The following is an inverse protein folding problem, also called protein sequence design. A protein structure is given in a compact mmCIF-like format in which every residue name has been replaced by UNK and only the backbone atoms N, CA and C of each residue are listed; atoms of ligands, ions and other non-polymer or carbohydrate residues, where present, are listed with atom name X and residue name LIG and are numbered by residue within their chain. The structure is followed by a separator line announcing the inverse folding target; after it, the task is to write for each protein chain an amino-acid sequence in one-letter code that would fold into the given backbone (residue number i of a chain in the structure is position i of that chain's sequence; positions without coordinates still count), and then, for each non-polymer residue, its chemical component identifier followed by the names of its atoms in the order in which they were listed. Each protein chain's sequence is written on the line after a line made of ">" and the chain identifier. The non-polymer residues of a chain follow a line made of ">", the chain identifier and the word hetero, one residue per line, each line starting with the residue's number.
data_IF_407039042422
#
_entry.id   IF_407039042422
#
_cell.length_a   1.000
_cell.length_b   1.000
_cell.length_c   1.000
_cell.angle_alpha   90.00
_cell.angle_beta   90.00
_cell.angle_gamma   90.00
#
_symmetry.space_group_name_H-M   'P 1'
#
loop_
_entity.id
_entity.type
_entity.pdbx_description
1 polymer ?
#
# COMPACT_ATOMS: atom_id res chain seq x y z
N UNK A 1 2.36 14.88 1.60
CA UNK A 1 2.86 13.53 0.93
C UNK A 1 2.33 12.66 0.17
N UNK A 2 2.51 11.79 -0.42
CA UNK A 2 2.12 10.79 -1.33
C UNK A 2 2.62 9.60 -1.58
N UNK A 3 2.39 8.31 -2.19
CA UNK A 3 2.84 6.83 -1.91
C UNK A 3 2.26 6.85 -4.12
N UNK A 4 3.25 6.70 -4.51
CA UNK A 4 2.87 6.15 -6.35
C UNK A 4 2.94 4.78 -6.13
N UNK A 5 2.19 4.18 -6.76
CA UNK A 5 1.97 2.71 -6.83
C UNK A 5 3.45 2.19 -7.77
N UNK A 6 3.36 0.77 -8.18
CA UNK A 6 4.43 0.65 -8.95
C UNK A 6 4.09 0.30 -10.14
N UNK A 7 4.60 0.59 -11.36
CA UNK A 7 3.72 0.61 -12.95
C UNK A 7 3.04 -1.07 -13.07
N UNK A 8 3.20 -2.20 -12.37
CA UNK A 8 2.42 -3.21 -12.48
C UNK A 8 0.95 -3.12 -11.48
N UNK A 9 0.86 -2.69 -11.06
CA UNK A 9 -0.08 -2.11 -10.22
C UNK A 9 -1.09 -1.07 -10.09
N UNK A 10 -2.14 -0.97 -10.51
CA UNK A 10 -3.36 0.24 -10.86
C UNK A 10 -3.05 1.24 -9.74
N UNK A 11 -3.37 2.66 -9.66
CA UNK A 11 -3.17 3.69 -7.99
C UNK A 11 -4.16 3.40 -8.03
N UNK A 12 -5.45 2.90 -8.13
CA UNK A 12 -6.49 2.79 -7.85
C UNK A 12 -7.01 1.65 -6.66
N UNK A 13 -5.93 0.85 -6.99
CA UNK A 13 -6.24 -0.29 -6.30
C UNK A 13 -5.38 -0.39 -5.57
N UNK A 14 -4.30 0.74 -4.84
CA UNK A 14 -3.38 0.89 -3.76
C UNK A 14 -4.56 2.09 -2.72
N UNK A 15 -4.20 1.91 -1.82
CA UNK A 15 -4.83 3.05 -1.25
C UNK A 15 -4.11 3.28 0.59
N UNK A 16 -3.79 4.37 1.00
CA UNK A 16 -3.63 4.72 1.88
C UNK A 16 -4.03 6.07 2.30
N UNK A 17 -3.73 6.19 4.09
CA UNK A 17 -4.75 7.26 4.96
C UNK A 17 -3.27 7.08 5.78
N UNK A 18 -3.49 8.72 6.74
CA UNK A 18 -2.35 9.16 7.62
C UNK A 18 -3.45 9.21 9.00
N UNK A 19 -2.46 9.33 10.26
CA UNK A 19 -3.10 9.38 10.95
C UNK A 19 -2.49 10.88 11.77
N UNK A 20 -3.21 11.78 12.13
CA UNK A 20 -2.64 13.23 11.89
C UNK A 20 -2.94 13.61 13.53
N UNK A 21 -3.51 12.56 14.06
CA UNK A 21 -3.51 12.98 15.88
C UNK A 21 -4.75 11.62 16.65
N UNK A 22 -4.51 11.76 17.60
CA UNK A 22 -5.35 10.46 18.13
C UNK A 22 -6.65 10.43 17.45
N UNK A 23 -6.64 9.06 17.16
CA UNK A 23 -8.16 8.49 16.64
C UNK A 23 -8.72 9.54 15.31
N UNK A 24 -7.80 10.56 14.80
CA UNK A 24 -7.80 11.60 13.92
C UNK A 24 -6.95 11.20 12.58
N UNK A 25 -7.46 10.15 11.51
CA UNK A 25 -7.14 10.08 10.49
C UNK A 25 -7.66 10.53 9.43
N UNK A 26 -6.64 11.04 8.24
CA UNK A 26 -7.00 11.51 6.89
C UNK A 26 -8.10 10.79 6.36
N UNK A 27 -9.01 10.63 5.47
CA UNK A 27 -9.79 10.06 4.54
C UNK A 27 -8.63 9.31 3.79
N UNK A 28 -9.43 8.16 3.32
CA UNK A 28 -8.23 7.20 2.16
C UNK A 28 -8.23 8.16 1.02
N UNK A 29 -7.17 7.78 0.39
CA UNK A 29 -6.75 8.35 -1.04
C UNK A 29 -6.23 7.40 -1.84
N UNK A 30 -6.28 7.01 -3.25
CA UNK A 30 -5.66 6.34 -4.06
C UNK A 30 -4.17 6.98 -4.11
N UNK A 31 -3.23 6.08 -4.56
CA UNK A 31 -1.95 6.55 -5.15
C UNK A 31 -1.69 7.58 -5.81
N UNK A 32 -0.84 7.84 -5.11
CA UNK A 32 -0.81 9.07 -6.45
C UNK A 32 -1.40 10.71 -6.15
N UNK A 33 -2.34 10.39 -5.41
CA UNK A 33 -2.96 11.60 -4.60
C UNK A 33 -2.56 11.90 -3.25
N UNK A 34 -2.54 13.32 -3.20
CA UNK A 34 -2.03 13.84 -1.46
C UNK A 34 -3.05 13.11 -0.66
N UNK A 35 -2.01 12.95 0.35
CA UNK A 35 -2.77 12.52 1.65
C UNK A 35 -1.72 13.38 3.03
N UNK A 36 -3.08 13.66 3.93
CA UNK A 36 -2.61 14.43 5.06
C UNK A 36 -3.37 15.93 4.86
N UNK A 37 -3.06 16.58 5.59
CA UNK A 37 -3.91 18.28 6.16
C UNK A 37 -3.23 18.93 5.40
N UNK A 38 -3.92 20.41 4.60
CA UNK A 38 -3.34 21.11 3.76
C UNK A 38 -3.40 22.57 5.34
N UNK A 39 -2.53 23.49 5.24
CA UNK A 39 -2.24 24.62 5.90
C UNK A 39 -2.18 24.65 7.22
N UNK A 40 -2.38 23.27 7.98
CA UNK A 40 -2.90 23.07 9.48
C UNK A 40 -0.99 22.79 10.37
N UNK A 41 -0.20 22.56 9.18
CA UNK A 41 1.25 22.22 9.55
C UNK A 41 1.22 20.87 10.37
N UNK A 42 0.42 20.02 10.49
CA UNK A 42 0.28 18.97 11.29
C UNK A 42 1.59 17.77 11.01
N UNK A 43 2.20 17.42 11.32
CA UNK A 43 2.77 16.11 11.14
C UNK A 43 2.00 14.95 10.74
N UNK A 44 3.24 13.64 10.21
CA UNK A 44 2.06 12.32 9.85
C UNK A 44 2.91 11.80 11.26
N UNK A 45 1.52 11.14 12.12
CA UNK A 45 1.67 10.34 13.23
C UNK A 45 2.26 9.00 13.22
N UNK A 46 0.88 8.39 11.59
CA UNK A 46 0.82 6.66 11.70
C UNK A 46 0.57 6.62 9.89
N UNK A 47 0.61 5.41 9.59
CA UNK A 47 -0.02 5.23 8.06
C UNK A 47 -0.82 4.01 8.31
N UNK A 48 -1.63 3.86 7.18
CA UNK A 48 -2.67 2.38 6.87
C UNK A 48 -2.52 2.84 5.61
N UNK A 49 -1.40 1.55 4.86
CA UNK A 49 -2.45 0.91 3.51
C UNK A 49 -2.47 0.18 3.31
N UNK A 50 -3.42 -0.11 2.45
CA UNK A 50 -4.22 -1.36 1.37
C UNK A 50 -4.10 -1.25 0.33
N UNK A 51 -4.53 -2.76 0.17
CA UNK A 51 -4.79 -3.24 -1.43
C UNK A 51 -6.29 -3.48 -1.59
N UNK A 52 -7.36 -3.12 -2.69
CA UNK A 52 -8.09 -3.48 -3.00
C UNK A 52 -8.25 -4.40 -3.86
N UNK A 53 -9.47 -5.12 -4.37
CA UNK A 53 -10.18 -5.86 -5.27
C UNK A 53 -8.54 -7.21 -5.67
N UNK A 54 -8.85 -7.52 -6.71
CA UNK A 54 -7.45 -8.09 -6.98
C UNK A 54 -6.11 -8.32 -6.64
N UNK A 55 -6.01 -7.09 -6.33
CA UNK A 55 -4.28 -6.62 -6.20
C UNK A 55 -4.01 -7.44 -4.94
N UNK A 56 -5.03 -7.29 -3.86
CA UNK A 56 -5.04 -8.26 -2.34
C UNK A 56 -4.86 -9.50 -2.80
N UNK A 57 -4.96 -10.47 -3.84
CA UNK A 57 -5.02 -11.66 -4.22
C UNK A 57 -3.40 -11.66 -5.45
N UNK A 58 -2.51 -10.85 -5.55
CA UNK A 58 -1.60 -10.82 -6.77
C UNK A 58 -0.61 -9.90 -5.79
N UNK A 59 -0.56 -9.36 -4.93
CA UNK A 59 0.56 -8.65 -4.34
C UNK A 59 0.42 -9.08 -2.68
N UNK A 60 1.74 -9.10 -2.26
CA UNK A 60 1.52 -8.97 -0.74
C UNK A 60 2.22 -7.49 -0.29
N UNK A 61 1.64 -6.88 0.31
CA UNK A 61 1.84 -5.38 1.45
C UNK A 61 2.36 -5.37 2.10
N UNK A 62 3.16 -4.74 2.73
CA UNK A 62 3.69 -5.03 3.96
C UNK A 62 4.17 -3.20 4.50
N UNK A 63 4.49 -2.77 4.99
CA UNK A 63 4.89 -1.38 5.55
C UNK A 63 5.40 -1.44 6.89
N UNK A 64 6.69 -0.64 6.94
CA UNK A 64 7.06 -0.08 8.41
C UNK A 64 7.52 1.40 8.32
N UNK A 65 7.78 1.86 9.45
CA UNK A 65 8.06 3.55 9.59
C UNK A 65 8.92 3.48 10.52
N UNK A 66 10.09 4.70 10.46
CA UNK A 66 10.85 5.14 11.54
C UNK A 66 10.52 6.62 11.77
N UNK A 67 10.36 6.67 13.39
CA UNK A 67 9.81 7.77 14.28
C UNK A 67 11.26 9.06 14.19
N UNK A 68 10.80 10.27 14.15
CA UNK A 68 11.55 11.29 14.09
C UNK A 68 12.53 11.19 15.38
N UNK A 69 12.28 10.36 16.26
CA UNK A 69 13.20 10.09 17.62
C UNK A 69 13.84 9.07 17.20
N UNK A 70 14.20 8.64 16.07
CA UNK A 70 15.00 7.54 15.41
C UNK A 70 14.79 6.11 16.14
N UNK A 71 13.20 5.95 16.35
CA UNK A 71 13.03 4.59 16.74
C UNK A 71 12.53 3.85 15.42
N UNK A 72 12.30 2.60 14.99
CA UNK A 72 11.85 1.66 14.30
C UNK A 72 10.79 0.99 14.70
N UNK A 73 10.08 1.24 13.88
CA UNK A 73 8.54 0.53 13.97
C UNK A 73 8.21 -1.03 13.60
N UNK A 74 7.79 -1.58 14.22
CA UNK A 74 7.66 -3.28 13.66
C UNK A 74 6.93 -3.24 12.40
N UNK A 75 7.48 -3.85 11.26
CA UNK A 75 6.34 -4.32 9.93
C UNK A 75 5.21 -4.54 10.40
N UNK A 76 3.97 -4.02 9.93
CA UNK A 76 3.15 -4.14 9.40
C UNK A 76 2.25 -4.38 8.05
N UNK A 77 0.94 -5.59 8.32
CA UNK A 77 -0.04 -6.16 7.22
C UNK A 77 -0.54 -5.10 6.80
N UNK A 78 -1.38 -5.36 5.40
CA UNK A 78 -2.32 -4.01 5.29
C UNK A 78 -3.60 -3.75 5.94
N UNK A 79 -3.90 -2.56 5.81
CA UNK A 79 -4.47 -2.16 6.89
C UNK A 79 -4.39 -1.96 8.16
N UNK A 80 -3.79 -2.05 8.46
CA UNK A 80 -2.68 -2.30 10.06
C UNK A 80 -2.82 -0.55 10.17
N UNK A 81 -2.51 0.03 11.76
CA UNK A 81 -1.97 0.90 11.92
C UNK A 81 -0.15 0.67 12.11
N UNK A 82 0.50 1.57 11.53
CA UNK A 82 1.93 1.51 11.74
C UNK A 82 2.08 2.75 12.34
N UNK A 83 1.92 3.32 13.90
CA UNK A 83 1.98 4.07 14.52
C UNK A 83 2.67 4.01 16.31
N UNK A 84 3.95 5.20 16.69
CA UNK A 84 4.32 4.57 17.86
C UNK A 84 3.15 4.59 18.85
N UNK A 85 2.95 4.22 20.19
CA UNK A 85 1.78 4.32 20.71
C UNK A 85 1.51 5.92 21.21
N UNK A 86 2.58 6.40 21.35
CA UNK A 86 2.63 7.84 22.09
C UNK A 86 2.48 8.72 20.86
N UNK A 87 2.67 8.26 19.49
CA UNK A 87 2.10 9.41 18.45
C UNK A 87 3.20 9.93 18.05
N UNK A 88 4.90 9.80 18.02
CA UNK A 88 5.57 10.67 17.58
C UNK A 88 6.06 10.38 16.29
N UNK A 89 6.13 11.94 15.63
CA UNK A 89 6.07 11.79 14.40
C UNK A 89 7.24 10.73 13.70
N UNK A 90 6.27 10.53 12.27
CA UNK A 90 7.18 9.48 11.36
C UNK A 90 7.91 10.77 11.04
N UNK A 91 9.45 9.83 10.64
CA UNK A 91 10.86 10.20 9.71
C UNK A 91 10.76 9.72 8.44
N UNK A 92 10.58 8.65 8.32
CA UNK A 92 10.18 7.73 7.26
C UNK A 92 9.14 6.44 7.47
N UNK A 93 9.22 6.46 5.94
CA UNK A 93 8.02 5.11 5.40
C UNK A 93 8.71 4.49 4.65
N UNK A 94 8.67 2.97 4.59
CA UNK A 94 8.93 1.97 3.47
C UNK A 94 7.55 1.30 3.62
N UNK A 95 7.27 1.44 2.23
CA UNK A 95 6.14 0.26 1.51
C UNK A 95 7.10 -0.81 0.53
N UNK A 96 6.67 -2.35 1.04
CA UNK A 96 7.10 -3.09 0.15
C UNK A 96 5.83 -3.59 -0.41
N UNK A 97 5.44 -3.86 -1.49
CA UNK A 97 4.93 -4.42 -2.71
C UNK A 97 5.57 -5.84 -3.33
N UNK A 98 5.07 -6.93 -2.91
CA UNK A 98 5.83 -8.11 -3.40
C UNK A 98 4.81 -9.37 -4.26
N UNK A 99 5.14 -9.59 -5.93
CA UNK A 99 3.82 -9.89 -6.82
C UNK A 99 3.94 -11.17 -6.01
N UNK A 100 2.85 -11.60 -5.71
CA UNK A 100 2.78 -13.60 -5.77
C UNK A 100 2.94 -14.30 -6.88
N UNK A 101 3.76 -14.32 -7.30
CA UNK A 101 3.60 -14.79 -8.92
C UNK A 101 2.55 -15.37 -9.34
N UNK A 102 2.24 -15.10 -10.82
CA UNK A 102 1.58 -15.99 -11.31
C UNK A 102 1.81 -17.77 -10.85
N UNK A 103 1.12 -18.45 -10.73
CA UNK A 103 1.19 -19.65 -11.50
C UNK A 103 0.49 -19.80 -12.36
N UNK A 104 1.52 -19.22 -14.03
CA UNK A 104 1.33 -19.25 -15.24
C UNK A 104 0.41 -20.43 -15.33
N UNK A 105 -0.71 -20.32 -15.97
CA UNK A 105 -1.68 -21.05 -16.07
C UNK A 105 -1.43 -20.91 -17.92
N UNK A 106 -0.49 -21.82 -18.77
CA UNK A 106 -0.22 -21.97 -19.71
C UNK A 106 -0.89 -21.63 -20.56
N UNK A 107 -1.36 -20.62 -21.28
CA UNK A 107 -2.61 -20.65 -22.65
C UNK A 107 -2.81 -22.03 -23.40
N UNK A 108 -3.58 -22.83 -23.17
CA UNK A 108 -3.95 -23.94 -24.11
C UNK A 108 -4.54 -23.74 -25.43
N UNK A 109 -2.95 -23.86 -26.56
CA UNK A 109 -2.85 -24.19 -27.86
C UNK A 109 -3.92 -24.63 -28.23
N UNK A 110 -5.30 -24.29 -28.44
CA UNK A 110 -6.06 -24.89 -29.01
C UNK A 110 -5.63 -25.85 -30.45
N UNK A 111 -5.75 -27.09 -30.43
CA UNK A 111 -5.22 -27.84 -31.70
C UNK A 111 -5.73 -27.80 -32.77
N UNK A 112 -5.52 -27.24 -33.92
CA UNK A 112 -6.38 -27.03 -35.35
C UNK A 112 -6.86 -28.66 -35.69
N UNK A 113 -8.32 -28.58 -35.56
CA UNK A 113 -9.40 -29.87 -35.77
C UNK A 113 -8.18 -30.58 -36.95
N UNK A 114 -8.90 -31.84 -37.61
CA UNK A 114 -7.96 -32.13 -38.76
C UNK A 114 -9.30 -32.00 -40.01
N UNK A 115 -8.49 -31.67 -40.70
CA UNK A 115 -8.92 -31.91 -42.23
C UNK A 115 -9.40 -33.30 -43.04
N UNK A 116 -10.86 -33.42 -42.91
CA UNK A 116 -11.00 -34.42 -44.04
C UNK A 116 -11.41 -33.98 -45.55
N UNK A 117 -10.55 -35.24 -46.27
CA UNK A 117 -10.59 -35.53 -47.37
C UNK A 117 -10.97 -36.62 -47.67
#
# INVERSE_FOLDING_TARGET
>A
FEIAAPPDLPPELLEYQVVLGRGWLSPWVTAGDFCGSRGMGLPILGLRVRLLGEAAGQWRLRYAARCTDGRELPEVGPGEPCEAADLVPLAAIKVTLEALGETRSAPTRKKPAPRKA
#
